data_IF_405969650113
#
_entry.id   IF_405969650113
#
_cell.length_a   1.000
_cell.length_b   1.000
_cell.length_c   1.000
_cell.angle_alpha   90.00
_cell.angle_beta   90.00
_cell.angle_gamma   90.00
#
_symmetry.space_group_name_H-M   'P 1'
#
loop_
_entity.id
_entity.type
_entity.pdbx_description
1 polymer ?
#
# COMPACT_ATOMS: atom_id res chain seq x y z
N UNK A 1 -12.86 25.42 -19.66
CA UNK A 1 -12.30 23.87 -19.34
C UNK A 1 -13.62 23.23 -17.81
N UNK A 2 -14.26 23.64 -16.79
CA UNK A 2 -14.68 23.41 -16.40
C UNK A 2 -15.71 23.06 -16.09
N UNK A 3 -16.77 23.55 -17.36
CA UNK A 3 -17.95 22.68 -18.12
C UNK A 3 -17.92 21.23 -17.93
N UNK A 4 -17.01 20.74 -18.17
CA UNK A 4 -17.52 18.77 -18.53
C UNK A 4 -16.68 18.25 -17.40
N UNK A 5 -16.02 18.61 -16.38
CA UNK A 5 -15.90 18.29 -14.98
C UNK A 5 -16.99 18.57 -13.78
N UNK A 6 -17.77 19.67 -14.10
CA UNK A 6 -18.83 20.02 -13.32
C UNK A 6 -20.21 19.22 -14.16
N UNK A 7 -20.23 18.50 -15.34
CA UNK A 7 -20.65 18.02 -15.72
C UNK A 7 -21.16 16.20 -15.22
N UNK A 8 -19.41 15.92 -14.96
CA UNK A 8 -19.05 14.43 -14.56
C UNK A 8 -19.92 14.35 -13.16
N UNK A 9 -19.50 15.42 -12.22
CA UNK A 9 -19.99 15.58 -11.19
C UNK A 9 -21.44 14.94 -10.84
N UNK A 10 -22.54 16.14 -11.84
CA UNK A 10 -23.44 15.51 -11.46
C UNK A 10 -24.33 14.47 -11.65
N UNK A 11 -23.58 13.74 -12.95
CA UNK A 11 -23.98 12.71 -13.52
C UNK A 11 -23.78 11.69 -12.18
N UNK A 12 -22.57 11.77 -11.59
CA UNK A 12 -21.73 10.60 -10.52
C UNK A 12 -23.53 10.79 -9.66
N UNK A 13 -23.60 12.19 -9.16
CA UNK A 13 -24.69 12.33 -8.00
C UNK A 13 -25.80 11.87 -8.32
N UNK A 14 -26.49 11.91 -9.87
CA UNK A 14 -28.01 11.02 -10.30
C UNK A 14 -28.03 10.02 -9.99
N UNK A 15 -26.91 9.06 -10.67
CA UNK A 15 -26.74 7.52 -10.42
C UNK A 15 -26.78 7.15 -9.16
N UNK A 16 -25.87 7.56 -8.38
CA UNK A 16 -25.52 7.12 -6.99
C UNK A 16 -26.77 7.19 -5.77
N UNK A 17 -27.77 7.89 -6.30
CA UNK A 17 -29.08 8.84 -5.61
C UNK A 17 -30.06 7.59 -5.61
N UNK A 18 -29.96 6.74 -6.51
CA UNK A 18 -30.40 5.60 -6.62
C UNK A 18 -30.44 4.80 -5.96
N UNK A 19 -29.07 4.53 -5.68
CA UNK A 19 -28.33 2.85 -4.98
C UNK A 19 -28.69 2.60 -3.63
N UNK A 20 -28.79 1.40 -3.58
CA UNK A 20 -28.97 1.33 -2.12
C UNK A 20 -27.21 1.27 -1.08
N UNK A 21 -27.62 1.18 0.03
CA UNK A 21 -26.83 1.88 0.85
C UNK A 21 -25.06 0.52 0.45
N UNK A 22 -25.18 -0.73 0.30
CA UNK A 22 -24.15 -1.49 -0.29
C UNK A 22 -23.44 -1.41 -1.49
N UNK A 23 -24.09 -1.00 -2.23
CA UNK A 23 -23.58 -0.39 -3.53
C UNK A 23 -23.12 0.90 -3.73
N UNK A 24 -23.74 1.78 -2.58
CA UNK A 24 -23.06 3.09 -2.27
C UNK A 24 -21.76 2.81 -1.41
N UNK A 25 -21.66 2.22 -0.99
CA UNK A 25 -20.10 1.97 -0.35
C UNK A 25 -18.66 1.34 -1.29
N UNK A 26 -19.53 0.36 -2.43
CA UNK A 26 -19.02 0.04 -3.50
C UNK A 26 -18.53 1.12 -4.18
N UNK A 27 -19.27 1.86 -4.55
CA UNK A 27 -18.88 3.20 -5.45
C UNK A 27 -17.51 4.26 -4.33
N UNK A 28 -17.87 4.06 -3.25
CA UNK A 28 -16.69 4.90 -2.10
C UNK A 28 -15.45 3.94 -2.29
N UNK A 29 -15.41 2.51 -1.90
CA UNK A 29 -14.03 2.00 -2.28
C UNK A 29 -13.48 2.42 -3.68
N UNK A 30 -14.38 2.30 -5.04
CA UNK A 30 -13.52 2.23 -6.12
C UNK A 30 -13.08 3.39 -6.47
N UNK A 31 -13.59 4.68 -5.92
CA UNK A 31 -13.13 6.06 -5.68
C UNK A 31 -11.96 6.18 -4.57
N UNK A 32 -11.83 5.61 -3.24
CA UNK A 32 -10.26 5.12 -2.71
C UNK A 32 -9.32 4.73 -3.42
N UNK A 33 -9.73 3.94 -4.19
CA UNK A 33 -8.50 2.53 -5.26
C UNK A 33 -8.55 3.54 -5.94
N UNK A 34 -8.78 4.51 -6.59
CA UNK A 34 -8.13 5.65 -7.78
C UNK A 34 -7.88 5.95 -7.13
N UNK A 35 -8.08 6.99 -6.22
CA UNK A 35 -6.92 7.84 -5.56
C UNK A 35 -5.90 7.28 -4.76
N UNK A 36 -5.59 6.21 -4.57
CA UNK A 36 -5.11 5.12 -4.16
C UNK A 36 -3.63 4.83 -5.04
N UNK A 37 -4.16 4.73 -6.42
CA UNK A 37 -3.76 4.23 -7.63
C UNK A 37 -2.61 5.55 -8.15
N UNK A 38 -2.87 6.60 -7.79
CA UNK A 38 -2.01 7.74 -8.21
C UNK A 38 -1.29 7.75 -7.21
N UNK A 39 -1.45 7.47 -6.05
CA UNK A 39 -0.03 7.25 -4.99
C UNK A 39 0.64 6.24 -4.67
N UNK A 40 0.19 5.04 -5.73
CA UNK A 40 0.90 3.66 -5.48
C UNK A 40 1.20 3.41 -6.56
N UNK A 41 2.73 3.44 -6.56
CA UNK A 41 3.69 3.14 -7.83
C UNK A 41 3.17 1.71 -8.28
N UNK A 42 2.66 1.53 -9.22
CA UNK A 42 2.36 0.18 -10.00
C UNK A 42 3.69 -0.46 -9.82
N UNK A 43 4.71 -0.77 -9.88
CA UNK A 43 5.94 -1.35 -9.28
C UNK A 43 5.66 -2.42 -8.08
N UNK A 44 5.38 -1.76 -7.32
CA UNK A 44 5.40 -1.50 -5.97
C UNK A 44 3.59 -2.28 -5.55
N UNK A 45 2.57 -2.49 -6.44
CA UNK A 45 1.63 -3.16 -5.75
C UNK A 45 1.29 -4.70 -5.42
N UNK A 46 2.77 -5.36 -5.35
CA UNK A 46 3.28 -6.67 -4.74
C UNK A 46 3.11 -6.30 -3.44
N UNK A 47 3.28 -4.89 -2.50
CA UNK A 47 2.92 -5.02 -1.21
C UNK A 47 1.86 -5.00 -0.76
N UNK A 48 0.99 -4.78 -1.49
CA UNK A 48 -0.66 -5.14 -1.42
C UNK A 48 -1.23 -6.61 -1.00
N UNK A 49 -0.30 -7.42 -2.00
CA UNK A 49 -0.97 -8.61 -1.99
C UNK A 49 -1.16 -9.30 -0.73
N UNK A 50 -2.33 -9.60 -0.46
CA UNK A 50 -2.45 -11.06 0.52
C UNK A 50 -1.01 -11.38 1.38
N UNK A 51 -0.38 -12.52 0.33
CA UNK A 51 1.01 -13.03 0.71
C UNK A 51 1.86 -12.13 1.35
N UNK A 52 1.91 -11.31 0.65
CA UNK A 52 2.93 -9.89 1.02
C UNK A 52 2.93 -9.99 2.78
N UNK A 53 1.23 -8.99 2.68
CA UNK A 53 0.72 -8.41 4.09
C UNK A 53 0.79 -10.31 5.27
N UNK A 54 0.71 -11.20 4.66
CA UNK A 54 0.93 -12.28 5.66
C UNK A 54 2.50 -12.67 5.96
N UNK A 55 3.32 -12.36 5.32
CA UNK A 55 4.83 -12.32 5.77
C UNK A 55 5.19 -11.30 6.34
N UNK A 56 4.46 -9.90 6.02
CA UNK A 56 4.64 -8.66 6.93
C UNK A 56 4.49 -8.51 8.18
N UNK A 57 3.22 -9.81 8.75
CA UNK A 57 2.60 -10.06 9.86
C UNK A 57 3.90 -11.23 10.88
N UNK A 58 4.99 -11.83 9.70
CA UNK A 58 5.76 -13.15 10.49
C UNK A 58 6.49 -12.15 10.55
N UNK A 59 7.64 -11.09 10.00
CA UNK A 59 8.14 -10.15 9.48
C UNK A 59 8.23 -9.41 11.41
N UNK A 60 6.86 -8.73 11.41
CA UNK A 60 6.54 -7.55 13.09
C UNK A 60 6.78 -8.76 14.09
N UNK A 61 6.50 -10.04 14.16
CA UNK A 61 6.49 -10.96 15.11
C UNK A 61 8.30 -11.02 15.57
N UNK A 62 8.80 -11.18 14.77
CA UNK A 62 10.04 -11.66 14.84
C UNK A 62 11.05 -10.29 15.13
N UNK A 63 10.75 -9.16 14.72
CA UNK A 63 11.07 -8.31 15.17
C UNK A 63 10.76 -7.68 16.94
N UNK A 64 9.70 -8.13 17.34
CA UNK A 64 8.98 -8.09 18.12
C UNK A 64 9.42 -8.97 19.46
N UNK A 65 10.18 -10.22 18.93
CA UNK A 65 10.98 -11.36 19.56
C UNK A 65 12.20 -10.99 19.51
N UNK A 66 12.80 -9.89 19.00
CA UNK A 66 14.47 -9.12 18.66
C UNK A 66 15.21 -10.47 17.86
N UNK A 67 14.28 -11.09 17.05
CA UNK A 67 14.98 -12.18 15.45
C UNK A 67 15.11 -11.53 14.82
N UNK A 68 15.94 -9.88 14.71
CA UNK A 68 16.18 -9.21 14.15
C UNK A 68 17.76 -8.82 13.46
N UNK A 69 18.71 -8.79 12.97
CA UNK A 69 20.39 -8.89 12.51
C UNK A 69 20.27 -7.32 11.90
N UNK A 70 20.38 -6.20 12.78
CA UNK A 70 20.47 -5.12 12.42
C UNK A 70 19.81 -4.22 12.98
N UNK A 71 19.58 -2.63 13.26
CA UNK A 71 18.71 -2.25 14.12
C UNK A 71 18.36 -1.13 12.66
N UNK A 72 18.16 -1.48 11.25
CA UNK A 72 17.65 -0.95 10.20
C UNK A 72 18.89 0.58 9.92
N UNK A 73 20.19 0.91 10.63
CA UNK A 73 21.30 1.43 10.78
C UNK A 73 22.10 0.94 9.42
N UNK A 74 22.54 1.60 8.27
CA UNK A 74 23.09 1.00 7.44
C UNK A 74 24.42 1.06 7.59
N UNK A 75 25.13 1.70 8.81
CA UNK A 75 25.92 1.64 9.34
C UNK A 75 26.64 0.43 9.99
N UNK A 76 25.90 -0.59 10.11
CA UNK A 76 25.99 -1.86 10.97
C UNK A 76 26.11 -3.32 9.81
N UNK A 77 26.36 -2.82 8.54
CA UNK A 77 25.90 -4.08 7.92
C UNK A 77 27.07 -4.60 7.01
N UNK A 78 28.12 -3.80 7.10
CA UNK A 78 29.43 -4.15 7.23
C UNK A 78 30.36 -5.03 7.89
N UNK A 79 30.53 -4.99 8.73
CA UNK A 79 30.75 -5.41 10.09
C UNK A 79 30.38 -7.17 10.69
N UNK A 80 29.78 -8.19 10.04
CA UNK A 80 29.54 -9.35 10.67
C UNK A 80 29.71 -10.56 9.48
N UNK A 81 30.89 -10.30 8.42
CA UNK A 81 31.31 -11.36 7.53
C UNK A 81 32.62 -11.53 7.75
N UNK A 82 32.95 -12.41 8.49
CA UNK A 82 34.41 -13.11 8.85
C UNK A 82 35.22 -13.57 7.24
N UNK A 83 34.66 -13.33 6.04
CA UNK A 83 35.18 -13.83 4.84
C UNK A 83 36.15 -12.50 4.39
N UNK A 84 36.31 -11.78 4.51
CA UNK A 84 37.14 -10.77 4.14
C UNK A 84 38.19 -9.91 5.09
N UNK A 85 38.82 -10.37 5.80
CA UNK A 85 39.77 -9.34 6.74
C UNK A 85 41.10 -10.71 6.66
N UNK A 86 41.62 -11.48 5.60
CA UNK A 86 42.60 -11.75 4.93
C UNK A 86 42.52 -12.07 3.77
N UNK A 87 42.94 -10.51 3.35
CA UNK A 87 43.44 -10.46 1.70
C UNK A 87 44.29 -9.06 2.22
#
# INVERSE_FOLDING_TARGET
MDTTVTQYKKELLKEIKGLPSDKVKEVLNFICFIKAKEVIDPAQAYFWTKKWQKMEKGADRDRKRGNVIGNGTVKKSIRSSPALLSL
#
